data_IF_674376222531
#
_entry.id   IF_674376222531
#
_cell.length_a   1.000
_cell.length_b   1.000
_cell.length_c   1.000
_cell.angle_alpha   90.00
_cell.angle_beta   90.00
_cell.angle_gamma   90.00
#
_symmetry.space_group_name_H-M   'P 1'
#
loop_
_entity.id
_entity.type
_entity.pdbx_description
1 polymer ?
#
# COMPACT_ATOMS: atom_id res chain seq x y z
N UNK A 1 -21.83 -2.18 15.28
CA UNK A 1 -21.04 -1.13 14.40
C UNK A 1 -19.97 -0.62 14.77
N UNK A 2 -18.55 -0.43 14.72
CA UNK A 2 -17.72 0.48 15.25
C UNK A 2 -17.53 1.54 14.60
N UNK A 3 -17.71 2.80 15.42
CA UNK A 3 -17.62 4.04 14.18
C UNK A 3 -16.38 4.37 14.16
N UNK A 4 -16.54 4.33 12.72
CA UNK A 4 -14.69 4.64 11.69
C UNK A 4 -15.22 6.10 11.70
N UNK A 5 -13.69 6.54 12.05
CA UNK A 5 -13.00 8.23 11.66
C UNK A 5 -12.89 8.99 10.36
N UNK A 6 -12.19 7.68 9.49
CA UNK A 6 -12.06 8.24 8.45
C UNK A 6 -10.60 7.53 7.53
N UNK A 7 -9.86 7.33 6.16
CA UNK A 7 -9.42 7.27 5.80
C UNK A 7 -8.06 7.87 5.35
N UNK A 8 -6.64 7.59 5.08
CA UNK A 8 -5.81 7.99 4.46
C UNK A 8 -5.75 8.07 3.23
N UNK A 9 -5.17 8.46 2.56
CA UNK A 9 -5.39 8.21 0.64
C UNK A 9 -4.05 9.19 -0.14
N UNK A 10 -3.05 8.79 -0.49
CA UNK A 10 -1.67 9.47 -1.32
C UNK A 10 -0.84 9.03 -2.21
N UNK A 11 -0.47 7.77 -2.02
CA UNK A 11 0.71 7.31 -2.44
C UNK A 11 0.69 6.20 -3.10
N UNK A 12 0.98 6.25 -4.32
CA UNK A 12 1.36 4.76 -4.85
C UNK A 12 2.53 3.91 -4.14
N UNK A 13 2.06 2.41 -4.47
CA UNK A 13 3.10 1.19 -3.86
C UNK A 13 4.41 1.55 -4.63
N UNK A 14 5.19 1.18 -3.83
CA UNK A 14 6.83 0.95 -4.55
C UNK A 14 7.09 -0.44 -4.59
N UNK A 15 8.53 -0.60 -5.51
CA UNK A 15 9.04 -2.21 -5.24
C UNK A 15 10.43 -1.36 -4.51
N UNK A 16 10.93 -1.57 -3.68
CA UNK A 16 12.74 -1.75 -3.05
C UNK A 16 13.40 -2.97 -3.20
N UNK A 17 14.29 -2.72 -3.76
CA UNK A 17 15.19 -3.41 -3.86
C UNK A 17 16.71 -3.63 -3.80
N UNK A 18 17.56 -4.74 -3.84
CA UNK A 18 19.64 -4.18 -3.42
C UNK A 18 19.98 -4.96 -4.68
N UNK A 19 18.89 -5.31 -5.67
CA UNK A 19 19.79 -5.64 -6.98
C UNK A 19 18.96 -5.23 -7.83
N UNK A 20 19.38 -4.38 -8.97
CA UNK A 20 18.19 -3.98 -10.12
C UNK A 20 17.46 -5.29 -10.95
N UNK A 21 16.14 -4.73 -11.10
CA UNK A 21 15.08 -6.03 -12.30
C UNK A 21 15.14 -4.45 -13.54
N UNK A 22 15.29 -5.73 -14.62
CA UNK A 22 14.57 -5.06 -15.85
C UNK A 22 13.42 -5.59 -16.11
N UNK A 23 13.00 -6.54 -15.92
CA UNK A 23 11.50 -7.06 -15.84
C UNK A 23 10.86 -7.38 -14.59
N UNK A 24 9.64 -7.52 -14.60
CA UNK A 24 8.76 -8.09 -13.19
C UNK A 24 9.06 -9.70 -13.36
N UNK A 25 9.22 -10.36 -14.64
CA UNK A 25 10.08 -11.23 -14.68
C UNK A 25 11.52 -12.15 -13.60
N UNK A 26 12.06 -11.28 -13.80
CA UNK A 26 13.69 -10.97 -12.74
C UNK A 26 13.09 -11.19 -11.04
N UNK A 27 11.74 -11.54 -10.94
CA UNK A 27 11.32 -11.37 -9.21
C UNK A 27 10.83 -12.98 -9.09
N UNK A 28 11.37 -13.80 -10.41
CA UNK A 28 10.78 -15.33 -10.39
C UNK A 28 11.90 -15.60 -9.05
N UNK A 29 10.95 -16.50 -8.37
CA UNK A 29 11.72 -17.02 -7.18
C UNK A 29 12.68 -16.39 -5.80
N UNK A 30 12.82 -14.79 -6.12
CA UNK A 30 13.24 -13.49 -5.76
C UNK A 30 12.28 -13.58 -3.73
N UNK A 31 12.80 -13.64 -2.83
CA UNK A 31 12.22 -13.67 -1.62
C UNK A 31 11.79 -12.18 -1.72
N UNK A 32 10.39 -11.62 -1.51
CA UNK A 32 9.92 -10.13 -1.44
C UNK A 32 8.97 -10.20 -0.62
N UNK A 33 9.23 -9.37 1.18
CA UNK A 33 8.31 -8.69 2.00
C UNK A 33 7.13 -8.20 1.14
N UNK A 34 6.26 -8.80 1.29
CA UNK A 34 4.74 -8.31 1.24
C UNK A 34 3.95 -8.65 1.98
N UNK A 35 2.96 -7.69 2.58
CA UNK A 35 2.03 -8.16 3.24
C UNK A 35 -0.04 -7.82 3.41
N UNK A 36 -1.23 -8.46 3.77
CA UNK A 36 -2.03 -8.54 3.11
C UNK A 36 -2.21 -9.01 1.88
N UNK A 37 -3.17 -8.51 0.96
CA UNK A 37 -3.17 -8.79 -0.05
C UNK A 37 -2.50 -8.98 -1.25
N UNK A 38 -1.16 -7.92 -1.01
CA UNK A 38 0.45 -8.01 -1.98
C UNK A 38 1.00 -9.08 -1.51
N UNK A 39 0.98 -10.10 -0.60
CA UNK A 39 1.51 -11.41 -0.77
C UNK A 39 0.79 -12.43 -1.55
N UNK A 40 -0.45 -12.70 -2.46
CA UNK A 40 -0.95 -12.96 -3.42
C UNK A 40 -0.44 -12.43 -4.75
N UNK A 41 -0.39 -10.97 -4.83
CA UNK A 41 0.46 -10.33 -6.03
C UNK A 41 1.85 -10.78 -6.15
N UNK A 42 2.90 -10.55 -5.22
CA UNK A 42 3.92 -11.56 -5.08
C UNK A 42 3.80 -12.34 -5.76
N UNK A 43 2.89 -13.73 -4.88
CA UNK A 43 3.39 -15.07 -5.81
C UNK A 43 2.59 -14.76 -7.12
N UNK A 44 1.99 -13.91 -7.75
CA UNK A 44 1.04 -14.11 -8.92
C UNK A 44 2.63 -13.34 -9.68
N UNK A 45 3.70 -12.70 -9.41
CA UNK A 45 4.74 -12.32 -10.14
C UNK A 45 5.75 -13.74 -10.62
N UNK A 46 5.26 -14.91 -9.31
CA UNK A 46 6.39 -15.82 -9.70
C UNK A 46 7.13 -15.53 -8.47
N UNK A 47 7.37 -14.40 -7.39
CA UNK A 47 8.07 -14.52 -6.24
C UNK A 47 7.54 -15.52 -4.91
N UNK A 48 8.63 -15.16 -4.05
CA UNK A 48 8.05 -16.05 -2.76
C UNK A 48 7.88 -14.81 -1.74
N UNK A 49 6.74 -14.43 -1.35
CA UNK A 49 6.26 -13.69 -0.40
C UNK A 49 6.48 -13.77 0.87
N UNK A 50 7.54 -13.12 1.98
CA UNK A 50 7.24 -13.16 3.61
C UNK A 50 6.95 -12.32 4.25
N UNK A 51 5.64 -12.33 5.20
CA UNK A 51 4.82 -11.54 6.11
C UNK A 51 6.08 -11.26 7.11
N UNK A 52 6.45 -10.23 7.06
CA UNK A 52 7.57 -9.53 8.15
C UNK A 52 6.59 -8.19 8.64
N UNK A 53 6.76 -8.04 10.08
CA UNK A 53 6.65 -6.52 10.86
C UNK A 53 7.76 -5.57 9.68
N UNK A 54 7.00 -4.11 10.13
CA UNK A 54 7.97 -3.61 9.21
C UNK A 54 8.98 -3.16 9.76
N UNK A 55 8.95 -3.11 11.38
CA UNK A 55 10.53 -3.05 12.12
C UNK A 55 11.08 -4.21 12.10
N UNK A 56 11.19 -4.71 11.33
CA UNK A 56 11.91 -6.20 11.17
C UNK A 56 12.53 -6.22 9.56
N UNK A 57 12.03 -5.18 8.90
CA UNK A 57 12.30 -4.67 7.20
C UNK A 57 13.61 -4.50 6.81
N UNK A 58 13.93 -3.66 8.12
CA UNK A 58 15.14 -2.97 7.58
C UNK A 58 16.21 -4.36 7.87
N UNK A 59 16.29 -4.76 9.10
CA UNK A 59 17.62 -5.65 9.00
C UNK A 59 17.60 -7.11 7.98
N UNK A 60 15.97 -7.35 7.96
CA UNK A 60 15.91 -8.69 6.87
C UNK A 60 16.54 -7.92 5.16
N UNK A 61 16.17 -6.76 4.76
CA UNK A 61 16.83 -6.06 3.99
C UNK A 61 18.60 -6.23 4.12
N UNK A 62 19.06 -5.70 4.97
CA UNK A 62 20.36 -5.36 5.32
C UNK A 62 21.38 -7.16 5.13
N UNK A 63 20.30 -7.62 5.95
CA UNK A 63 21.31 -9.57 6.07
C UNK A 63 21.28 -9.91 4.83
N UNK A 64 20.24 -9.51 3.87
CA UNK A 64 20.09 -10.04 2.59
C UNK A 64 18.78 -11.33 2.74
N UNK A 65 18.30 -11.53 3.72
CA UNK A 65 17.23 -12.84 4.15
C UNK A 65 15.90 -12.44 3.16
N UNK A 66 15.83 -11.40 2.63
CA UNK A 66 14.47 -10.78 1.27
C UNK A 66 15.10 -9.85 0.27
N UNK A 67 14.99 -10.47 -0.43
CA UNK A 67 15.58 -9.74 -1.94
C UNK A 67 14.94 -8.41 -2.13
N UNK A 68 13.78 -8.20 -1.76
CA UNK A 68 12.88 -6.51 -1.55
C UNK A 68 11.78 -6.50 -0.88
N UNK A 69 10.86 -5.67 -0.55
CA UNK A 69 9.91 -5.06 -0.02
C UNK A 69 9.38 -4.33 -1.35
N UNK A 70 7.84 -4.51 -0.88
CA UNK A 70 6.60 -3.76 -1.13
C UNK A 70 5.77 -2.61 -0.28
N UNK A 71 6.76 -1.35 -0.24
CA UNK A 71 6.54 -0.24 0.50
C UNK A 71 5.72 0.41 0.55
N UNK A 72 4.94 1.23 1.31
CA UNK A 72 4.19 2.10 0.78
C UNK A 72 4.66 3.54 0.88
N UNK A 73 5.14 3.66 -0.75
CA UNK A 73 5.44 4.80 -1.59
C UNK A 73 6.72 5.54 -0.84
N UNK A 74 6.95 6.49 -1.76
CA UNK A 74 8.82 6.80 -1.00
C UNK A 74 8.58 7.36 0.32
N UNK A 75 7.78 7.40 0.99
CA UNK A 75 7.55 7.94 2.62
C UNK A 75 8.40 6.88 3.28
N UNK A 76 7.55 5.48 2.82
CA UNK A 76 9.07 4.47 4.24
C UNK A 76 10.21 4.43 3.65
N UNK A 77 11.16 4.52 2.59
CA UNK A 77 12.29 4.78 2.67
C UNK A 77 12.62 5.74 3.81
N UNK A 78 12.24 6.76 4.14
CA UNK A 78 12.91 7.74 5.58
C UNK A 78 12.18 7.59 6.51
N UNK A 79 10.54 7.07 6.33
CA UNK A 79 10.20 6.81 7.98
C UNK A 79 10.71 5.53 8.24
N UNK A 80 10.61 4.51 7.28
CA UNK A 80 11.76 3.39 8.36
C UNK A 80 13.05 2.88 7.96
N UNK A 81 13.63 4.23 7.33
CA UNK A 81 15.15 4.27 6.96
C UNK A 81 15.13 3.47 5.89
N UNK A 82 14.49 2.44 5.21
CA UNK A 82 14.74 1.47 4.12
C UNK A 82 15.70 2.46 3.08
N UNK A 83 15.65 3.27 2.83
CA UNK A 83 17.14 4.02 1.52
C UNK A 83 18.12 3.76 2.59
N UNK A 84 18.75 3.47 3.52
CA UNK A 84 19.94 3.01 3.65
C UNK A 84 20.32 1.80 3.24
N UNK A 85 19.30 0.87 2.99
CA UNK A 85 19.25 -0.60 3.06
C UNK A 85 18.84 -0.76 1.53
N UNK A 86 18.37 0.12 0.64
CA UNK A 86 18.08 -0.48 -0.64
C UNK A 86 18.54 0.33 -1.56
N UNK A 87 19.10 -0.35 -3.00
CA UNK A 87 19.65 0.96 -4.03
C UNK A 87 18.53 1.11 -4.98
N UNK A 88 17.46 0.48 -5.41
CA UNK A 88 16.60 0.48 -6.81
C UNK A 88 15.10 0.56 -5.98
N UNK A 89 14.22 1.57 -6.58
CA UNK A 89 12.77 1.71 -6.11
C UNK A 89 12.54 1.61 -7.72
N UNK A 90 11.05 0.84 -7.44
CA UNK A 90 10.48 0.98 -8.95
C UNK A 90 8.58 1.19 -8.27
N UNK A 91 8.32 2.31 -9.17
CA UNK A 91 6.80 2.63 -8.59
C UNK A 91 6.02 1.64 -9.46
N UNK A 92 5.24 1.14 -8.87
CA UNK A 92 4.27 0.24 -9.55
C UNK A 92 2.80 0.76 -10.04
N UNK A 93 3.23 2.15 -9.92
CA UNK A 93 1.61 2.60 -9.90
C UNK A 93 0.48 2.15 -9.95
N UNK A 94 0.49 1.34 -8.53
CA UNK A 94 -0.78 0.88 -7.77
C UNK A 94 -1.00 1.84 -6.74
N UNK A 95 -2.17 2.39 -6.72
CA UNK A 95 -2.45 3.52 -5.65
C UNK A 95 -3.10 2.45 -4.78
N UNK A 96 -2.50 2.48 -3.49
CA UNK A 96 -3.25 1.93 -2.33
C UNK A 96 -2.98 3.02 -1.60
N UNK A 97 -4.86 3.20 -0.58
CA UNK A 97 -5.12 3.59 0.05
C UNK A 97 -4.94 2.78 1.28
N UNK A 98 -4.37 3.17 2.48
CA UNK A 98 -3.90 2.24 3.66
C UNK A 98 -4.87 2.81 4.37
N UNK A 99 -5.92 1.78 4.88
CA UNK A 99 -6.99 2.24 5.35
C UNK A 99 -6.47 2.16 6.84
N UNK A 100 -5.67 3.54 7.17
CA UNK A 100 -5.64 3.41 8.95
C UNK A 100 -6.82 4.08 9.26
N UNK A 101 -7.57 3.14 9.83
CA UNK A 101 -9.02 3.21 10.42
C UNK A 101 -8.35 3.77 11.87
N UNK A 102 -9.46 5.16 12.46
CA UNK A 102 -9.46 5.18 13.41
C UNK A 102 -10.55 4.82 13.60
N UNK A 103 -10.41 4.32 15.15
CA UNK A 103 -11.54 3.85 15.51
C UNK A 103 -11.52 3.95 17.33
N UNK A 104 -12.87 4.55 17.83
CA UNK A 104 -12.93 4.37 18.80
C UNK A 104 -13.61 3.40 19.79
N UNK A 105 -12.76 2.64 20.90
CA UNK A 105 -13.68 1.40 22.06
C UNK A 105 -15.25 2.25 21.82
N UNK A 106 -15.71 0.87 21.47
CA UNK A 106 -16.97 1.51 21.61
C UNK A 106 -17.63 1.76 23.12
N UNK A 107 -16.98 1.30 24.20
CA UNK A 107 -17.47 1.81 25.59
C UNK A 107 -17.22 3.44 26.25
N UNK A 108 -16.10 3.51 25.19
CA UNK A 108 -15.53 4.81 25.34
C UNK A 108 -16.27 6.23 24.62
N UNK A 109 -16.73 5.28 23.62
CA UNK A 109 -17.40 5.89 22.56
C UNK A 109 -19.02 6.42 23.31
N UNK A 110 -19.51 5.61 23.88
CA UNK A 110 -20.91 5.50 24.32
C UNK A 110 -20.89 6.28 25.65
N UNK A 111 -20.05 6.79 26.14
CA UNK A 111 -19.95 7.93 27.37
C UNK A 111 -19.89 9.17 27.23
N UNK A 112 -18.97 9.46 25.78
CA UNK A 112 -19.17 10.82 25.41
C UNK A 112 -20.54 11.60 24.99
N UNK A 113 -20.38 12.89 25.83
CA UNK A 113 -21.88 13.60 25.23
C UNK A 113 -22.05 13.32 23.60
N UNK A 114 -23.41 14.03 23.68
CA UNK A 114 -23.40 14.06 22.27
C UNK A 114 -22.90 14.95 21.39
N UNK A 115 -22.55 16.33 21.94
CA UNK A 115 -22.42 17.51 20.95
C UNK A 115 -20.85 17.09 20.93
N UNK A 116 -19.66 16.48 21.65
CA UNK A 116 -18.23 16.09 21.53
C UNK A 116 -19.02 14.78 20.63
N UNK A 117 -19.47 13.69 20.46
CA UNK A 117 -19.56 12.96 19.16
C UNK A 117 -20.07 13.51 17.81
N UNK A 118 -20.75 14.45 17.94
CA UNK A 118 -20.66 15.26 16.76
C UNK A 118 -19.62 16.00 16.06
N UNK A 119 -18.63 16.81 17.04
CA UNK A 119 -18.00 17.36 16.79
C UNK A 119 -16.77 16.13 15.91
N UNK A 120 -16.64 14.95 16.21
CA UNK A 120 -16.02 13.91 15.63
C UNK A 120 -16.29 13.29 13.93
N UNK A 121 -17.66 13.50 13.91
CA UNK A 121 -18.53 13.07 13.02
C UNK A 121 -18.79 14.18 11.78
N UNK A 122 -18.86 15.27 12.56
CA UNK A 122 -18.90 16.43 11.42
C UNK A 122 -17.17 17.12 10.92
N UNK A 123 -16.19 16.07 11.41
CA UNK A 123 -14.65 16.58 11.24
C UNK A 123 -14.10 15.38 10.39
N UNK A 124 -15.33 14.20 10.27
CA UNK A 124 -14.00 13.38 9.33
C UNK A 124 -13.31 13.41 8.09
N UNK A 125 -14.07 14.21 7.52
CA UNK A 125 -13.88 14.86 5.79
C UNK A 125 -12.58 15.13 6.24
N UNK A 126 -12.33 16.14 7.38
CA UNK A 126 -11.48 16.88 7.22
C UNK A 126 -10.28 16.49 7.40
N UNK A 127 -10.38 15.26 8.77
CA UNK A 127 -9.06 14.91 9.28
C UNK A 127 -8.47 13.73 8.08
N UNK A 128 -9.75 13.19 7.15
CA UNK A 128 -9.54 12.37 5.61
C UNK A 128 -8.29 13.27 5.04
N UNK A 129 -9.07 14.21 4.80
CA UNK A 129 -8.03 15.08 3.54
C UNK A 129 -7.05 15.82 4.13
N UNK A 130 -7.14 16.21 5.32
CA UNK A 130 -5.79 16.69 5.64
C UNK A 130 -4.47 15.46 6.08
N UNK A 131 -4.85 14.33 5.97
CA UNK A 131 -3.77 13.38 6.04
C UNK A 131 -3.40 13.09 4.64
N UNK A 132 -4.15 13.21 3.46
CA UNK A 132 -3.98 13.16 2.34
C UNK A 132 -2.84 14.06 2.06
N UNK A 133 -3.31 15.02 2.44
CA UNK A 133 -2.46 16.32 2.46
C UNK A 133 -1.21 16.46 2.75
N UNK A 134 -1.20 15.67 4.21
CA UNK A 134 0.20 15.25 4.80
C UNK A 134 1.12 14.55 4.02
N UNK A 135 0.70 13.24 3.82
CA UNK A 135 1.32 12.18 3.03
C UNK A 135 1.91 12.54 1.62
N UNK A 136 0.99 13.44 0.68
CA UNK A 136 1.55 14.09 -0.04
C UNK A 136 2.27 14.96 0.05
N UNK A 137 2.33 15.71 1.09
CA UNK A 137 3.42 16.91 0.97
C UNK A 137 5.16 16.03 1.92
N UNK A 138 5.08 15.00 2.28
CA UNK A 138 6.30 14.16 2.65
C UNK A 138 6.72 13.24 1.72
N UNK A 139 6.13 12.91 0.42
CA UNK A 139 6.46 12.36 -0.60
C UNK A 139 7.69 12.98 -1.54
N UNK A 140 7.69 13.81 -1.82
CA UNK A 140 8.86 14.73 -2.51
C UNK A 140 10.15 14.59 -1.27
N UNK A 141 9.76 15.51 -0.21
CA UNK A 141 11.37 15.13 0.86
C UNK A 141 11.53 13.66 1.08
N UNK A 142 10.79 12.83 1.03
CA UNK A 142 11.33 11.14 1.15
C UNK A 142 11.87 10.86 -0.25
N UNK A 143 11.73 11.39 -1.14
CA UNK A 143 12.16 10.52 -2.44
C UNK A 143 13.77 11.73 -2.83
N UNK A 144 13.83 12.89 -2.24
CA UNK A 144 15.31 13.63 -2.45
C UNK A 144 15.85 13.23 -1.42
N UNK A 145 15.44 12.56 -0.28
CA UNK A 145 16.04 12.15 0.95
C UNK A 145 16.74 10.82 0.39
N UNK A 146 15.98 9.63 -0.23
CA UNK A 146 16.65 8.46 -1.04
C UNK A 146 17.32 8.70 -1.92
N UNK A 147 16.85 9.66 -2.39
CA UNK A 147 18.08 10.43 -3.72
C UNK A 147 19.56 10.37 -3.23
N UNK A 148 19.74 11.38 -2.24
CA UNK A 148 20.64 11.64 -1.59
C UNK A 148 21.58 10.25 -1.18
N UNK A 149 20.60 9.02 -0.66
CA UNK A 149 21.40 8.20 -0.36
C UNK A 149 21.72 7.31 -0.98
N UNK A 150 21.70 7.97 -2.83
CA UNK A 150 22.17 7.03 -3.96
C UNK A 150 21.17 5.97 -4.12
N UNK A 151 20.19 6.16 -3.54
CA UNK A 151 18.63 5.00 -4.22
C UNK A 151 18.87 5.70 -5.52
N UNK A 152 18.24 4.82 -6.56
CA UNK A 152 18.29 4.84 -8.34
C UNK A 152 16.46 4.79 -8.15
N UNK A 153 15.63 5.64 -8.89
CA UNK A 153 14.35 5.49 -8.88
C UNK A 153 14.10 5.46 -10.64
N UNK A 154 13.05 4.36 -10.51
CA UNK A 154 12.78 3.47 -12.08
C UNK A 154 10.75 3.60 -11.80
N UNK A 155 10.66 3.45 -13.45
CA UNK A 155 9.31 3.14 -13.93
C UNK A 155 9.23 1.55 -14.19
N UNK A 156 7.80 0.76 -14.07
CA UNK A 156 7.80 0.00 -15.08
C UNK A 156 7.62 0.04 -16.60
N UNK A 157 8.25 -1.03 -17.18
CA UNK A 157 7.73 -1.04 -18.53
C UNK A 157 6.64 -0.91 -18.89
N UNK A 158 5.78 -0.77 -20.02
CA UNK A 158 4.16 -0.79 -20.25
C UNK A 158 3.77 -2.05 -20.03
N UNK A 159 4.87 -3.00 -20.25
CA UNK A 159 3.95 -4.15 -20.75
C UNK A 159 4.25 -5.23 -19.42
N UNK A 160 5.36 -5.07 -18.41
CA UNK A 160 5.16 -4.95 -16.96
C UNK A 160 4.41 -4.67 -16.14
N UNK A 161 4.35 -3.48 -16.49
CA UNK A 161 2.86 -2.78 -15.84
C UNK A 161 1.57 -3.38 -15.84
N UNK A 162 1.02 -3.32 -17.27
CA UNK A 162 0.10 -4.11 -17.81
C UNK A 162 -0.32 -5.62 -17.30
N UNK A 163 1.16 -6.52 -17.36
CA UNK A 163 0.91 -7.92 -16.33
C UNK A 163 0.47 -7.94 -15.00
N UNK A 164 1.56 -6.61 -14.64
CA UNK A 164 1.19 -6.05 -12.79
C UNK A 164 -0.50 -6.19 -12.56
N UNK A 165 -0.98 -5.33 -13.36
CA UNK A 165 -2.59 -4.49 -13.43
C UNK A 165 -3.56 -5.97 -13.68
N UNK A 166 -3.06 -7.00 -14.28
CA UNK A 166 -3.22 -8.44 -14.95
C UNK A 166 -3.89 -9.12 -13.78
N UNK A 167 -2.80 -9.20 -12.59
CA UNK A 167 -2.07 -10.22 -11.96
C UNK A 167 -3.60 -9.76 -10.25
N UNK A 168 -3.06 -8.02 -10.47
CA UNK A 168 -4.18 -7.49 -9.80
C UNK A 168 -5.43 -7.82 -9.63
N UNK A 169 -5.80 -7.64 -10.87
CA UNK A 169 -7.50 -7.85 -11.59
C UNK A 169 -7.95 -9.48 -11.12
N UNK A 170 -7.13 -10.07 -11.23
CA UNK A 170 -6.79 -11.96 -10.77
C UNK A 170 -7.30 -12.45 -9.35
N UNK A 171 -6.32 -11.76 -8.77
CA UNK A 171 -6.27 -11.45 -7.15
C UNK A 171 -8.06 -11.11 -6.81
N UNK A 172 -8.20 -9.33 -7.11
CA UNK A 172 -8.85 -9.01 -6.59
C UNK A 172 -10.48 -9.71 -6.90
N UNK A 173 -10.53 -10.32 -7.98
CA UNK A 173 -11.23 -11.25 -8.21
C UNK A 173 -11.81 -12.23 -7.16
N UNK A 174 -10.94 -13.02 -7.27
CA UNK A 174 -10.53 -14.08 -6.21
C UNK A 174 -11.36 -13.55 -4.97
N UNK A 175 -10.94 -12.65 -4.48
CA UNK A 175 -10.63 -12.15 -3.30
C UNK A 175 -12.69 -11.70 -3.25
N UNK A 176 -12.95 -11.16 -4.25
CA UNK A 176 -14.37 -10.75 -4.59
C UNK A 176 -15.19 -11.99 -4.06
N UNK A 177 -15.11 -13.37 -5.30
CA UNK A 177 -15.77 -14.54 -4.99
C UNK A 177 -15.36 -14.99 -3.24
N UNK A 178 -14.16 -15.03 -2.75
CA UNK A 178 -14.05 -15.30 -1.31
C UNK A 178 -15.50 -14.35 0.08
N UNK A 179 -15.35 -13.53 -0.55
CA UNK A 179 -16.13 -12.47 -0.06
C UNK A 179 -17.80 -12.92 -0.06
N UNK A 180 -18.08 -13.49 -1.12
CA UNK A 180 -19.35 -13.53 -2.17
C UNK A 180 -19.94 -15.24 -1.14
N UNK A 181 -18.82 -15.71 -0.79
CA UNK A 181 -18.90 -17.38 -0.60
C UNK A 181 -19.45 -17.38 1.29
N UNK A 182 -18.96 -15.85 1.55
CA UNK A 182 -19.06 -15.46 2.89
C UNK A 182 -20.63 -14.98 3.48
N UNK A 183 -21.53 -14.55 2.53
CA UNK A 183 -22.27 -13.97 2.05
C UNK A 183 -22.28 -12.22 2.36
N UNK A 184 -20.55 -11.66 2.12
CA UNK A 184 -19.85 -10.61 2.12
C UNK A 184 -20.53 -10.26 0.33
N UNK A 185 -20.93 -9.15 0.23
CA UNK A 185 -21.27 -8.88 -1.42
C UNK A 185 -19.97 -8.44 -2.20
N UNK A 186 -18.75 -8.98 -2.05
CA UNK A 186 -17.41 -8.97 -2.87
C UNK A 186 -17.71 -8.61 -4.26
N UNK A 187 -18.15 -9.03 -5.00
CA UNK A 187 -18.43 -9.19 -6.68
C UNK A 187 -18.75 -7.30 -6.25
N UNK A 188 -19.66 -7.09 -6.24
CA UNK A 188 -20.38 -5.97 -5.94
C UNK A 188 -19.94 -5.09 -6.06
N UNK A 189 -18.98 -5.31 -4.22
CA UNK A 189 -17.75 -3.78 -4.27
C UNK A 189 -16.49 -3.90 -5.02
N UNK A 190 -16.09 -4.91 -5.78
CA UNK A 190 -15.27 -4.64 -6.73
C UNK A 190 -15.80 -4.02 -8.27
N UNK A 191 -16.93 -4.78 -8.81
CA UNK A 191 -17.28 -3.83 -9.74
C UNK A 191 -17.76 -2.29 -9.42
N UNK A 192 -18.23 -1.71 -7.89
CA UNK A 192 -18.33 -0.75 -7.92
C UNK A 192 -17.02 0.60 -8.07
N UNK A 193 -16.02 -0.19 -7.32
CA UNK A 193 -15.04 -0.11 -7.33
C UNK A 193 -14.25 0.41 -8.75
N UNK A 194 -14.19 -0.63 -9.45
CA UNK A 194 -13.94 -0.37 -11.25
C UNK A 194 -14.25 0.65 -11.38
N UNK A 195 -15.83 0.53 -11.33
CA UNK A 195 -16.36 2.35 -12.07
C UNK A 195 -16.11 3.22 -11.32
N UNK A 196 -16.30 3.56 -10.13
CA UNK A 196 -15.30 4.55 -9.38
C UNK A 196 -14.14 5.06 -9.94
N UNK A 197 -13.05 3.95 -9.58
CA UNK A 197 -11.35 3.96 -10.34
C UNK A 197 -11.70 4.74 -11.69
N UNK A 198 -12.88 3.93 -12.67
CA UNK A 198 -12.99 4.53 -14.59
C UNK A 198 -13.13 5.92 -14.53
N UNK A 199 -14.21 6.38 -13.26
CA UNK A 199 -14.90 7.72 -13.22
C UNK A 199 -13.93 9.02 -12.71
N UNK A 200 -13.19 8.63 -11.64
CA UNK A 200 -12.32 9.76 -11.35
C UNK A 200 -10.70 9.45 -12.03
N UNK A 201 -10.36 8.78 -12.54
CA UNK A 201 -9.12 8.87 -13.85
C UNK A 201 -8.90 9.47 -14.32
N UNK A 202 -8.52 10.72 -13.85
CA UNK A 202 -8.36 12.53 -14.51
C UNK A 202 -7.01 11.99 -14.82
#
# INVERSE_FOLDING_TARGET
MFPYAGNASGTSRALFTNKPINSLDDLKGATIRATGNWAEIVKGLGAEPVNLPISETYLALEKGTVDGVIGLATFTLQADKLAEVVKYCYDLKVNFAPIYEWAFCKASWDKLPDDIKQVFIDNRNFLEMKSVEINMADTKPAEEYAKSLGVQFFELSEKDQAKLYEIFDQVNRKIAAELDAKGIPGTEIYEETQRLIREYKK
#
